data_IF_154366452173
#
_entry.id   IF_154366452173
#
_cell.length_a   1.000
_cell.length_b   1.000
_cell.length_c   1.000
_cell.angle_alpha   90.00
_cell.angle_beta   90.00
_cell.angle_gamma   90.00
#
_symmetry.space_group_name_H-M   'P 1'
#
loop_
_entity.id
_entity.type
_entity.pdbx_description
1 polymer ?
#
# COMPACT_ATOMS: atom_id res chain seq x y z
N UNK A 1 -18.81 0.77 10.18
CA UNK A 1 -19.63 2.53 10.19
C UNK A 1 -20.97 2.42 9.88
N UNK A 2 -22.06 2.57 10.40
CA UNK A 2 -23.24 2.46 10.14
C UNK A 2 -23.98 3.96 10.23
N UNK A 3 -23.62 4.69 9.30
CA UNK A 3 -24.12 6.39 8.43
C UNK A 3 -24.80 6.11 7.56
N UNK A 4 -25.75 6.78 7.14
CA UNK A 4 -27.04 6.99 5.85
C UNK A 4 -26.15 7.36 4.55
N UNK A 5 -25.15 8.28 4.65
CA UNK A 5 -24.58 8.31 3.37
C UNK A 5 -23.38 7.69 3.38
N UNK A 6 -22.69 7.31 3.93
CA UNK A 6 -21.37 6.27 4.07
C UNK A 6 -21.72 5.64 2.66
N UNK A 7 -22.42 4.59 2.64
CA UNK A 7 -22.50 3.86 1.21
C UNK A 7 -22.14 4.60 -0.22
N UNK A 8 -22.69 5.84 -0.20
CA UNK A 8 -21.81 6.64 -1.46
C UNK A 8 -20.77 6.34 -1.99
N UNK A 9 -19.85 6.11 -0.57
CA UNK A 9 -18.39 6.36 -1.09
C UNK A 9 -17.70 4.38 -1.01
N UNK A 10 -18.57 4.03 -0.39
CA UNK A 10 -18.21 2.48 -0.49
C UNK A 10 -16.99 2.31 -2.05
N UNK A 11 -16.22 1.54 -1.35
CA UNK A 11 -14.59 1.62 -2.54
C UNK A 11 -14.95 -0.11 -2.89
N UNK A 12 -14.52 -0.70 -3.79
CA UNK A 12 -14.57 -2.14 -4.39
C UNK A 12 -13.52 -2.04 -5.58
N UNK A 13 -12.30 -3.02 -5.48
CA UNK A 13 -11.20 -2.75 -6.47
C UNK A 13 -9.39 -2.72 -6.08
N UNK A 14 -8.89 -2.37 -7.35
CA UNK A 14 -7.39 -1.70 -6.90
C UNK A 14 -6.96 -0.85 -6.27
N UNK A 15 -6.47 -0.70 -5.31
CA UNK A 15 -5.75 0.61 -4.72
C UNK A 15 -4.24 0.81 -4.67
N UNK A 16 -3.55 1.37 -4.55
CA UNK A 16 -1.97 1.47 -4.11
C UNK A 16 -1.55 1.73 -3.28
N UNK A 17 -0.55 1.60 -2.55
CA UNK A 17 0.15 2.59 -1.01
C UNK A 17 1.07 2.59 -1.69
N UNK A 18 2.05 4.14 -2.15
CA UNK A 18 3.45 3.75 -2.04
C UNK A 18 4.04 4.15 -0.49
N UNK A 19 5.00 4.00 -0.06
CA UNK A 19 5.52 3.80 1.08
C UNK A 19 7.49 3.52 1.02
N UNK A 20 8.26 4.19 2.15
CA UNK A 20 9.30 3.89 2.05
C UNK A 20 9.64 3.16 3.29
N UNK A 21 9.88 1.59 2.82
CA UNK A 21 10.30 0.71 3.76
C UNK A 21 11.96 -0.13 4.21
N UNK A 22 12.08 0.45 5.07
CA UNK A 22 13.80 -0.23 5.99
C UNK A 22 13.36 -2.01 5.38
N UNK A 23 14.71 -2.97 5.43
CA UNK A 23 14.81 -4.18 5.10
C UNK A 23 14.05 -5.24 6.60
N UNK A 24 14.03 -4.36 7.80
CA UNK A 24 13.60 -5.03 9.01
C UNK A 24 11.69 -4.65 8.70
N UNK A 25 11.00 -3.82 8.15
CA UNK A 25 9.73 -3.45 7.55
C UNK A 25 9.61 -4.83 6.69
N UNK A 26 10.25 -5.06 5.32
CA UNK A 26 10.08 -5.71 4.47
C UNK A 26 10.26 -7.73 5.15
N UNK A 27 10.89 -7.43 6.25
CA UNK A 27 11.07 -8.88 6.88
C UNK A 27 9.86 -9.19 7.34
N UNK A 28 8.91 -7.83 7.43
CA UNK A 28 7.39 -8.25 8.38
C UNK A 28 6.53 -9.15 7.64
N UNK A 29 6.78 -8.97 6.16
CA UNK A 29 6.32 -9.26 4.91
C UNK A 29 6.09 -10.78 4.81
N UNK A 30 5.58 -12.04 4.55
CA UNK A 30 5.71 -12.98 4.26
C UNK A 30 4.73 -13.80 3.05
N UNK A 31 4.99 -14.34 1.81
CA UNK A 31 3.81 -15.45 1.45
C UNK A 31 2.75 -15.87 2.25
N UNK A 32 1.62 -15.94 2.15
CA UNK A 32 0.28 -16.13 2.52
C UNK A 32 0.15 -15.63 4.08
N UNK A 33 0.96 -14.68 4.50
CA UNK A 33 0.95 -14.11 6.03
C UNK A 33 -0.32 -13.56 5.75
N UNK A 34 -1.25 -13.18 6.70
CA UNK A 34 -2.11 -12.15 6.89
C UNK A 34 -2.04 -10.99 7.54
N UNK A 35 -1.84 -9.86 7.29
CA UNK A 35 -1.54 -8.24 7.77
C UNK A 35 -2.73 -8.04 8.22
N UNK A 36 -3.41 -7.75 9.77
CA UNK A 36 -4.21 -6.71 10.74
C UNK A 36 -3.18 -5.29 10.37
N UNK A 37 -4.13 -4.73 9.14
CA UNK A 37 -4.45 -3.14 9.24
C UNK A 37 -4.76 -2.38 10.06
N UNK A 38 -3.82 -2.07 11.65
CA UNK A 38 -4.59 -1.24 13.02
C UNK A 38 -4.77 0.24 12.52
N UNK A 39 -4.46 0.92 11.66
CA UNK A 39 -4.62 2.51 11.50
C UNK A 39 -5.42 3.03 9.84
N UNK A 40 -6.00 3.79 9.61
CA UNK A 40 -6.46 4.05 8.30
C UNK A 40 -5.44 4.10 7.22
N UNK A 41 -5.08 3.57 6.07
CA UNK A 41 -4.30 3.37 4.88
C UNK A 41 -4.73 4.40 3.85
N UNK A 42 -3.91 5.76 3.53
CA UNK A 42 -4.28 6.16 2.77
C UNK A 42 -3.49 5.29 1.57
N UNK A 43 -4.51 5.41 0.40
CA UNK A 43 -4.14 5.06 -0.87
C UNK A 43 -4.35 5.50 -1.91
N UNK A 44 -4.32 5.42 -3.63
CA UNK A 44 -5.00 5.88 -4.54
C UNK A 44 -5.43 5.06 -5.33
N UNK A 45 -6.02 4.91 -6.14
CA UNK A 45 -6.48 4.22 -7.45
C UNK A 45 -5.33 4.75 -8.11
N UNK A 46 -5.20 5.72 -8.85
CA UNK A 46 -3.92 5.72 -9.44
C UNK A 46 -2.51 5.49 -8.81
N UNK A 47 -1.69 4.58 -10.17
CA UNK A 47 -0.75 3.70 -9.02
C UNK A 47 0.53 4.72 -9.30
N UNK A 48 0.31 5.98 -10.28
CA UNK A 48 1.65 6.53 -10.50
C UNK A 48 1.38 7.57 -9.41
N UNK A 49 0.58 8.28 -8.38
CA UNK A 49 0.39 9.09 -7.90
C UNK A 49 0.91 8.30 -6.56
N UNK A 50 0.30 7.21 -6.09
CA UNK A 50 0.88 6.27 -5.43
C UNK A 50 2.38 5.90 -5.36
N UNK A 51 3.04 5.66 -6.42
CA UNK A 51 4.69 5.27 -6.37
C UNK A 51 5.26 7.31 -6.49
N UNK A 52 4.23 8.32 -6.40
CA UNK A 52 5.41 9.05 -6.05
C UNK A 52 5.45 9.15 -4.31
N UNK A 53 4.70 8.71 -3.23
CA UNK A 53 4.77 8.78 -2.24
C UNK A 53 5.89 7.75 -1.37
N UNK A 54 5.97 6.45 -2.56
CA UNK A 54 7.19 5.35 -2.43
C UNK A 54 8.73 6.51 -2.49
N UNK A 55 8.22 7.79 -3.46
CA UNK A 55 9.73 8.14 -3.28
C UNK A 55 10.50 7.77 -4.72
N UNK A 56 9.84 7.09 -5.50
CA UNK A 56 10.73 6.87 -7.11
C UNK A 56 11.11 7.85 -8.21
N UNK A 57 11.36 8.74 -7.28
CA UNK A 57 11.93 9.89 -8.16
C UNK A 57 12.94 10.27 -7.13
N UNK A 58 13.20 9.65 -6.34
CA UNK A 58 14.86 9.85 -5.19
C UNK A 58 15.45 8.63 -4.96
N UNK A 59 15.24 7.53 -5.72
CA UNK A 59 16.12 6.27 -5.53
C UNK A 59 17.63 6.31 -5.29
N UNK A 60 18.21 7.53 -6.31
CA UNK A 60 19.24 7.57 -6.55
C UNK A 60 20.16 7.77 -5.27
N UNK A 61 19.80 8.46 -4.19
CA UNK A 61 19.96 8.93 -3.17
C UNK A 61 19.53 7.97 -1.97
N UNK A 62 18.58 6.51 -2.03
CA UNK A 62 18.20 5.50 -0.81
C UNK A 62 19.07 4.52 -0.37
N UNK A 63 20.45 4.64 -1.56
CA UNK A 63 21.20 3.71 -1.27
C UNK A 63 22.03 4.09 0.01
N UNK A 64 22.44 4.73 -0.04
CA UNK A 64 24.00 5.62 0.85
C UNK A 64 23.03 5.72 1.76
N UNK A 65 23.62 5.42 3.19
CA UNK A 65 24.52 5.92 4.13
C UNK A 65 24.96 4.82 4.81
N UNK A 66 26.11 3.74 4.61
CA UNK A 66 27.43 2.93 5.10
C UNK A 66 27.72 4.09 5.86
N UNK A 67 28.07 5.34 6.01
CA UNK A 67 28.54 6.65 6.40
C UNK A 67 28.05 6.95 7.59
N UNK A 68 26.79 7.18 7.73
CA UNK A 68 25.57 7.89 8.48
C UNK A 68 25.08 6.91 9.53
N UNK A 69 25.50 5.86 9.77
CA UNK A 69 24.10 4.76 10.25
C UNK A 69 23.34 4.96 10.32
N UNK A 70 22.47 5.72 9.11
CA UNK A 70 21.07 4.69 8.96
C UNK A 70 20.47 3.60 8.16
N UNK A 71 19.69 3.09 8.30
CA UNK A 71 19.01 1.85 7.51
C UNK A 71 18.74 2.18 6.26
N UNK A 72 19.38 1.27 5.77
CA UNK A 72 18.59 0.73 3.76
C UNK A 72 17.18 0.85 3.68
N UNK A 73 16.67 2.14 2.77
CA UNK A 73 15.24 2.38 2.48
C UNK A 73 15.05 1.43 1.09
N UNK A 74 13.95 0.68 0.99
CA UNK A 74 13.46 0.58 -0.20
C UNK A 74 12.43 1.29 -0.98
N UNK A 75 11.78 1.73 -2.40
CA UNK A 75 10.41 1.97 -2.74
C UNK A 75 9.52 1.12 -2.50
N UNK A 76 8.89 0.99 -1.72
CA UNK A 76 7.56 0.13 -1.60
C UNK A 76 6.37 0.30 -2.27
N UNK A 77 5.54 -0.28 -2.87
CA UNK A 77 4.45 -0.13 -3.45
C UNK A 77 3.16 -1.10 -3.59
N UNK A 78 2.41 -1.03 -2.21
CA UNK A 78 1.45 -1.96 -2.25
C UNK A 78 0.42 -2.22 -3.07
N UNK A 79 0.02 -3.03 -3.46
CA UNK A 79 -1.59 -2.78 -4.31
C UNK A 79 -2.56 -3.83 -3.35
N UNK A 80 -3.56 -3.83 -2.90
CA UNK A 80 -4.58 -3.87 -2.06
C UNK A 80 -6.00 -3.78 -3.05
N UNK A 81 -6.18 -5.11 -3.12
CA UNK A 81 -7.28 -5.85 -3.80
C UNK A 81 -8.38 -5.61 -2.79
N UNK A 82 -9.58 -4.70 -3.02
CA UNK A 82 -10.74 -4.82 -1.78
C UNK A 82 -12.05 -5.56 -2.35
N UNK A 83 -12.45 -6.25 -2.02
CA UNK A 83 -13.61 -7.29 -1.97
C UNK A 83 -15.14 -6.76 -1.51
N UNK A 84 -14.63 -6.57 -0.05
CA UNK A 84 -15.88 -5.80 0.75
C UNK A 84 -16.30 -4.33 0.53
N UNK A 85 -17.47 -4.10 0.18
CA UNK A 85 -18.10 -2.35 0.49
C UNK A 85 -17.74 -2.09 1.96
N UNK A 86 -17.48 -2.61 3.03
CA UNK A 86 -17.54 -2.09 3.98
C UNK A 86 -15.77 -1.52 4.52
N UNK A 87 -14.56 -2.20 3.82
CA UNK A 87 -13.11 -1.94 3.87
C UNK A 87 -12.34 -0.84 3.47
N UNK A 88 -13.24 0.10 2.95
CA UNK A 88 -12.54 1.54 1.57
C UNK A 88 -13.52 2.20 1.74
N UNK A 89 -13.10 3.26 1.31
CA UNK A 89 -14.19 4.65 0.91
C UNK A 89 -13.39 5.08 0.32
N UNK A 90 -13.65 5.63 -1.02
CA UNK A 90 -13.36 6.50 -2.30
C UNK A 90 -14.02 7.67 -1.58
N UNK A 91 -12.83 9.05 -1.11
CA UNK A 91 -12.50 10.12 -0.34
C UNK A 91 -12.69 11.08 -1.26
N UNK A 92 -11.91 11.01 -2.78
CA UNK A 92 -11.78 12.06 -3.59
C UNK A 92 -12.85 13.55 -4.43
N UNK A 93 -13.92 13.03 -3.54
CA UNK A 93 -15.39 14.19 -3.37
C UNK A 93 -15.25 14.76 -2.43
N UNK A 94 -14.42 14.40 -1.44
CA UNK A 94 -14.40 14.85 0.33
C UNK A 94 -13.51 15.21 0.41
N UNK A 95 -12.29 15.01 -0.30
CA UNK A 95 -10.42 15.84 -0.04
C UNK A 95 -10.13 17.11 -0.58
N UNK A 96 -9.57 17.72 0.05
CA UNK A 96 -9.24 19.41 -0.86
C UNK A 96 -7.93 18.87 -1.89
N UNK A 97 -7.87 17.56 -2.54
CA UNK A 97 -6.63 16.84 -3.31
C UNK A 97 -7.43 16.09 -4.23
N UNK A 98 -8.35 16.08 -4.67
CA UNK A 98 -9.29 14.94 -5.83
C UNK A 98 -7.89 14.37 -7.09
N UNK A 99 -7.34 15.42 -7.07
CA UNK A 99 -6.08 14.65 -7.99
C UNK A 99 -5.60 13.42 -7.12
N UNK A 100 -5.68 13.26 -6.30
CA UNK A 100 -4.55 12.55 -5.56
C UNK A 100 -5.69 10.72 -5.85
N UNK A 101 -6.96 10.90 -6.09
CA UNK A 101 -7.77 9.88 -6.52
C UNK A 101 -7.98 8.91 -5.07
N UNK A 102 -7.71 9.63 -3.79
CA UNK A 102 -7.86 8.66 -2.16
C UNK A 102 -8.77 7.60 -1.96
N UNK A 103 -8.32 6.93 -2.02
CA UNK A 103 -8.75 5.36 -1.03
C UNK A 103 -8.44 5.78 0.14
N UNK A 104 -9.74 5.44 1.48
CA UNK A 104 -9.20 5.21 2.57
C UNK A 104 -9.51 3.62 2.96
N UNK A 105 -8.61 2.82 3.12
CA UNK A 105 -9.08 1.71 4.02
C UNK A 105 -9.08 2.11 5.55
N UNK A 106 -10.23 1.29 5.72
CA UNK A 106 -10.24 1.25 7.17
C UNK A 106 -9.43 0.57 8.00
N UNK A 107 -9.16 0.62 9.79
CA UNK A 107 -8.86 -0.18 10.49
C UNK A 107 -9.60 -1.54 10.54
N UNK A 108 -8.50 -2.21 10.79
CA UNK A 108 -8.96 -3.69 11.25
C UNK A 108 -9.41 -4.93 10.23
N UNK A 109 -8.68 -4.00 8.69
CA UNK A 109 -9.29 -5.12 7.35
C UNK A 109 -8.05 -5.82 7.46
N UNK A 110 -8.25 -6.99 7.53
CA UNK A 110 -7.18 -8.29 7.16
C UNK A 110 -6.98 -8.49 5.36
N UNK A 111 -5.18 -8.58 5.42
CA UNK A 111 -5.49 -8.67 4.20
C UNK A 111 -4.15 -9.68 3.98
N UNK A 112 -4.37 -10.59 3.04
CA UNK A 112 -3.33 -12.00 2.75
C UNK A 112 -2.38 -11.38 1.82
N UNK A 113 -1.09 -11.53 2.10
CA UNK A 113 -0.06 -11.23 1.52
C UNK A 113 0.17 -12.32 -0.20
N UNK A 114 -0.19 -11.95 -1.03
CA UNK A 114 -0.60 -13.14 -2.43
C UNK A 114 0.94 -13.09 -3.41
N UNK A 115 1.67 -12.04 -3.25
CA UNK A 115 3.28 -11.54 -3.85
C UNK A 115 4.21 -10.74 -3.47
N UNK A 116 5.23 -10.92 -3.60
CA UNK A 116 6.40 -9.74 -3.36
C UNK A 116 7.57 -10.21 -4.22
N UNK A 117 7.41 -8.97 -4.74
CA UNK A 117 7.96 -8.79 -6.21
C UNK A 117 9.28 -7.75 -6.19
N UNK A 118 10.63 -8.14 -6.24
CA UNK A 118 11.45 -7.86 -6.07
C UNK A 118 12.34 -6.88 -7.89
N UNK A 119 11.67 -5.58 -8.04
CA UNK A 119 12.70 -5.45 -9.57
C UNK A 119 13.45 -4.14 -9.23
N UNK A 120 14.73 -4.95 -10.01
CA UNK A 120 15.95 -4.23 -10.09
C UNK A 120 15.84 -3.25 -11.16
N UNK A 121 15.87 -2.04 -10.77
CA UNK A 121 15.66 -0.88 -12.18
C UNK A 121 17.03 -0.42 -12.83
N UNK A 122 18.22 -0.62 -12.40
CA UNK A 122 19.65 -0.95 -13.00
C UNK A 122 20.49 -1.98 -12.63
N UNK A 123 21.03 -2.26 -13.78
CA UNK A 123 22.33 -2.85 -13.44
C UNK A 123 23.58 -2.35 -12.97
N UNK A 124 23.67 -1.10 -12.74
CA UNK A 124 24.43 -0.31 -12.69
C UNK A 124 24.95 0.03 -11.10
N UNK A 125 23.26 0.18 -10.78
CA UNK A 125 22.58 1.07 -9.47
C UNK A 125 22.12 0.25 -9.41
N UNK A 126 22.14 -0.76 -7.97
CA UNK A 126 21.41 -1.78 -7.46
C UNK A 126 20.12 -1.67 -7.05
N UNK A 127 19.61 -1.32 -7.93
CA UNK A 127 18.15 -0.47 -8.36
C UNK A 127 16.77 -0.78 -7.47
N UNK A 128 16.66 -1.66 -6.33
CA UNK A 128 15.24 -2.30 -5.72
C UNK A 128 14.32 -1.40 -5.48
N UNK A 129 13.16 -1.78 -6.28
CA UNK A 129 11.94 -1.58 -5.65
C UNK A 129 10.96 -2.60 -5.41
N UNK A 130 10.38 -2.39 -4.42
CA UNK A 130 9.50 -3.64 -3.82
C UNK A 130 8.16 -3.17 -4.00
N UNK A 131 7.29 -4.73 -4.62
CA UNK A 131 5.88 -4.29 -4.85
C UNK A 131 5.46 -6.00 -4.14
N UNK A 132 4.55 -5.36 -3.17
CA UNK A 132 3.55 -6.41 -2.35
C UNK A 132 2.19 -6.38 -3.01
N UNK A 133 1.85 -7.53 -3.79
CA UNK A 133 0.03 -7.76 -3.51
C UNK A 133 -0.09 -8.23 -2.89
N UNK A 134 -1.60 -7.69 -2.00
CA UNK A 134 -2.26 -8.18 -1.06
C UNK A 134 -4.02 -7.82 -1.29
N UNK A 135 -4.56 -9.59 -1.42
CA UNK A 135 -6.07 -9.50 -0.86
C UNK A 135 -6.73 -9.68 0.36
N UNK A 136 -7.85 -8.83 0.36
CA UNK A 136 -8.48 -8.69 1.07
C UNK A 136 -9.12 -9.98 1.54
N UNK A 137 -8.84 -10.54 2.81
CA UNK A 137 -9.64 -11.44 3.28
C UNK A 137 -11.41 -11.39 3.49
N UNK A 138 -12.12 -12.09 3.10
CA UNK A 138 -13.25 -12.87 3.36
C UNK A 138 -13.82 -13.24 4.39
N UNK A 139 -14.72 -12.57 5.49
CA UNK A 139 -15.76 -13.35 6.13
C UNK A 139 -16.00 -13.94 5.82
N UNK A 140 -15.79 -15.80 6.21
CA UNK A 140 -16.33 -16.76 6.18
C UNK A 140 -17.68 -17.01 6.92
N UNK A 141 -18.74 -16.83 5.86
CA UNK A 141 -20.50 -16.82 6.56
C UNK A 141 -20.30 -18.65 6.37
N UNK A 142 -19.85 -19.08 7.58
CA UNK A 142 -20.22 -20.60 7.77
C UNK A 142 -21.72 -20.48 7.84
N UNK A 143 -22.61 -21.17 6.76
CA UNK A 143 -23.71 -21.19 6.34
C UNK A 143 -24.75 -21.99 7.46
#
# INVERSE_FOLDING_TARGET
>A
IYHPNLPQYQYQGVCYRGMRITQNDLDQYQLNQHILNRAFLSTSIDRQVAAMFAGEDQQSQMRYTSKDHRALQYSCLCQYLIKQNSTAMNIESLSTRPDEQEILIIPFSVFKVMAIKRNYLDDSTASISIEIELEECEDVMDD
#
